data_IF_304414532466
#
_entry.id   IF_304414532466
#
_cell.length_a   1.000
_cell.length_b   1.000
_cell.length_c   1.000
_cell.angle_alpha   90.00
_cell.angle_beta   90.00
_cell.angle_gamma   90.00
#
_symmetry.space_group_name_H-M   'P 1'
#
loop_
_entity.id
_entity.type
_entity.pdbx_description
1 polymer ?
#
# COMPACT_ATOMS: atom_id res chain seq x y z
N UNK A 1 85.75 -4.68 14.93
CA UNK A 1 84.32 -5.74 15.66
C UNK A 1 83.14 -5.03 15.20
N UNK A 2 82.88 -4.72 14.21
CA UNK A 2 81.39 -4.04 14.00
C UNK A 2 80.22 -4.73 13.74
N UNK A 3 79.24 -4.30 14.65
CA UNK A 3 77.54 -4.59 15.06
C UNK A 3 77.10 -4.23 14.32
N UNK A 4 76.28 -4.29 13.19
CA UNK A 4 75.50 -3.81 12.09
C UNK A 4 74.14 -4.00 12.35
N UNK A 5 73.71 -3.23 13.31
CA UNK A 5 72.18 -2.73 13.38
C UNK A 5 70.93 -3.07 12.14
N UNK A 6 70.43 -4.47 12.56
CA UNK A 6 69.28 -4.77 11.47
C UNK A 6 68.07 -4.09 12.06
N UNK A 7 67.52 -3.35 11.02
CA UNK A 7 66.58 -2.53 11.26
C UNK A 7 65.53 -3.07 10.77
N UNK A 8 64.61 -3.88 11.63
CA UNK A 8 63.50 -4.62 10.81
C UNK A 8 61.77 -3.57 10.96
N UNK A 9 62.33 -3.30 9.64
CA UNK A 9 60.94 -2.35 9.11
C UNK A 9 59.76 -2.99 9.46
N UNK A 10 58.67 -3.35 10.38
CA UNK A 10 57.30 -3.88 10.51
C UNK A 10 56.18 -3.09 9.60
N UNK A 11 56.12 -3.22 8.09
CA UNK A 11 55.41 -3.08 7.41
C UNK A 11 53.84 -3.53 7.36
N UNK A 12 53.49 -2.66 8.71
CA UNK A 12 51.84 -2.73 8.96
C UNK A 12 51.29 -2.06 7.70
N UNK A 13 50.63 -3.78 7.42
CA UNK A 13 49.84 -3.68 5.87
C UNK A 13 48.15 -3.45 6.49
N UNK A 14 47.59 -2.15 5.95
CA UNK A 14 45.91 -2.14 6.84
C UNK A 14 44.99 -2.77 5.60
N UNK A 15 44.49 -3.67 6.65
CA UNK A 15 43.39 -4.25 6.36
C UNK A 15 42.48 -3.79 5.71
N UNK A 16 42.33 -3.41 4.73
CA UNK A 16 41.05 -2.55 4.29
C UNK A 16 39.79 -3.78 4.03
N UNK A 17 39.34 -3.75 5.53
CA UNK A 17 37.48 -4.19 5.24
C UNK A 17 36.70 -3.82 4.77
N UNK A 18 36.71 -4.04 3.32
CA UNK A 18 35.29 -3.39 2.24
C UNK A 18 34.56 -4.04 3.33
N UNK A 19 33.51 -2.66 3.93
CA UNK A 19 31.94 -3.29 4.00
C UNK A 19 31.36 -3.16 2.70
N UNK A 20 31.17 -4.18 2.16
CA UNK A 20 30.30 -4.59 1.06
C UNK A 20 29.02 -4.41 1.50
N UNK A 21 28.31 -3.45 1.05
CA UNK A 21 26.31 -3.74 0.99
C UNK A 21 26.27 -5.78 0.20
N UNK A 22 25.62 -6.17 0.61
CA UNK A 22 24.98 -7.25 -0.26
C UNK A 22 23.47 -7.29 0.00
N UNK A 23 22.99 -7.53 -1.55
CA UNK A 23 21.72 -7.22 -1.91
C UNK A 23 21.09 -8.73 -2.40
N UNK A 24 20.08 -9.51 -1.86
CA UNK A 24 19.58 -10.21 -2.28
C UNK A 24 18.36 -10.49 -2.54
N UNK A 25 17.76 -11.19 -4.40
CA UNK A 25 16.43 -10.61 -4.14
C UNK A 25 15.68 -12.27 -3.46
N UNK A 26 14.15 -12.03 -2.98
CA UNK A 26 13.46 -12.72 -1.98
C UNK A 26 12.50 -12.87 -3.08
N UNK A 27 11.40 -14.20 -2.53
CA UNK A 27 10.16 -14.20 -3.51
C UNK A 27 9.51 -13.11 -2.34
N UNK A 28 8.63 -12.76 -3.66
CA UNK A 28 7.49 -11.40 -2.51
C UNK A 28 6.58 -12.11 -1.62
N UNK A 29 6.25 -13.28 -1.60
CA UNK A 29 5.71 -13.26 -0.67
C UNK A 29 6.24 -14.15 0.58
N UNK A 30 7.86 -14.25 0.80
CA UNK A 30 7.99 -14.56 2.01
C UNK A 30 8.10 -13.74 2.69
N UNK A 31 8.04 -14.21 3.70
CA UNK A 31 7.33 -13.29 4.69
C UNK A 31 8.86 -12.91 5.62
N UNK A 32 9.17 -11.72 5.62
CA UNK A 32 11.13 -11.48 6.72
C UNK A 32 10.23 -10.03 7.47
N UNK A 33 10.09 -10.01 8.38
CA UNK A 33 10.27 -8.80 9.17
C UNK A 33 11.61 -8.42 10.15
N UNK A 34 11.85 -7.56 9.44
CA UNK A 34 13.49 -6.97 9.61
C UNK A 34 13.20 -6.05 11.09
N UNK A 35 12.20 -5.20 11.33
CA UNK A 35 12.00 -4.24 12.08
C UNK A 35 10.25 -4.44 12.44
N UNK A 36 9.87 -3.89 13.60
CA UNK A 36 8.88 -3.91 13.85
C UNK A 36 7.73 -2.81 13.27
N UNK A 37 8.32 -2.15 12.14
CA UNK A 37 7.87 -0.99 11.59
C UNK A 37 6.25 -2.02 10.48
N UNK A 38 5.93 -1.20 10.06
CA UNK A 38 5.18 -1.67 8.61
C UNK A 38 6.02 -2.27 7.23
N UNK A 39 5.57 -3.10 7.03
CA UNK A 39 6.49 -3.61 5.94
C UNK A 39 5.49 -4.15 4.65
N UNK A 40 6.10 -4.92 3.65
CA UNK A 40 5.11 -5.30 2.29
C UNK A 40 4.29 -6.67 2.89
N UNK A 41 4.72 -7.60 3.67
CA UNK A 41 3.77 -8.63 4.64
C UNK A 41 2.60 -8.11 5.36
N UNK A 42 2.08 -6.97 6.27
CA UNK A 42 1.37 -6.40 6.47
C UNK A 42 0.53 -5.54 5.88
N UNK A 43 1.11 -5.29 4.61
CA UNK A 43 0.02 -4.76 3.22
C UNK A 43 -0.35 -5.67 2.56
N UNK A 44 0.21 -7.14 2.36
CA UNK A 44 -0.58 -8.32 1.56
C UNK A 44 -1.42 -8.35 2.77
N UNK A 45 -1.51 -8.58 4.09
CA UNK A 45 -2.58 -9.32 4.86
C UNK A 45 -3.69 -8.51 4.74
N UNK A 46 -3.46 -7.40 5.42
CA UNK A 46 -4.63 -6.29 5.39
C UNK A 46 -5.15 -5.79 3.79
N UNK A 47 -4.93 -6.07 2.51
CA UNK A 47 -5.34 -6.27 1.19
C UNK A 47 -6.14 -7.16 1.42
N UNK A 48 -5.66 -8.59 1.54
CA UNK A 48 -6.50 -9.80 1.34
C UNK A 48 -7.61 -10.16 2.43
N UNK A 49 -7.03 -9.42 3.71
CA UNK A 49 -8.40 -9.59 4.53
C UNK A 49 -9.49 -9.05 3.99
N UNK A 50 -9.44 -7.60 4.11
CA UNK A 50 -9.88 -6.52 3.48
C UNK A 50 -11.14 -6.76 2.32
N UNK A 51 -10.81 -7.26 1.74
CA UNK A 51 -11.38 -7.82 0.17
C UNK A 51 -11.92 -9.13 0.09
N UNK A 52 -11.58 -9.66 1.16
CA UNK A 52 -12.45 -10.89 1.18
C UNK A 52 -13.89 -10.38 2.29
N UNK A 53 -13.35 -9.60 3.13
CA UNK A 53 -14.65 -9.04 4.12
C UNK A 53 -15.01 -8.53 3.53
N UNK A 54 -14.65 -7.59 2.62
CA UNK A 54 -15.59 -6.75 1.96
C UNK A 54 -16.84 -7.88 0.54
N UNK A 55 -16.64 -8.60 0.15
CA UNK A 55 -16.77 -9.18 -1.27
C UNK A 55 -17.56 -10.29 -0.30
N UNK A 56 -18.05 -10.55 0.84
CA UNK A 56 -18.68 -11.27 1.45
C UNK A 56 -19.23 -10.99 2.39
N UNK A 57 -19.49 -9.46 2.46
CA UNK A 57 -20.46 -8.83 3.49
C UNK A 57 -21.58 -9.10 2.41
N UNK A 58 -22.79 -8.53 3.25
CA UNK A 58 -24.11 -8.39 2.67
C UNK A 58 -24.48 -7.02 1.96
N UNK A 59 -23.87 -6.16 1.94
CA UNK A 59 -23.29 -5.32 1.01
C UNK A 59 -23.67 -5.28 -0.40
N UNK A 60 -23.63 -6.30 -0.83
CA UNK A 60 -22.94 -6.50 -2.09
C UNK A 60 -24.51 -7.28 -2.83
N UNK A 61 -24.74 -8.30 -2.55
CA UNK A 61 -25.96 -8.29 -2.84
C UNK A 61 -27.41 -8.25 -2.47
N UNK A 62 -27.51 -7.11 -1.57
CA UNK A 62 -28.58 -5.82 -1.27
C UNK A 62 -28.28 -4.66 -2.09
N UNK A 63 -26.97 -4.51 -2.53
CA UNK A 63 -26.76 -3.32 -3.76
C UNK A 63 -26.92 -4.14 -5.01
N UNK A 64 -26.53 -4.84 -5.62
CA UNK A 64 -27.22 -5.63 -6.59
C UNK A 64 -28.92 -6.04 -6.71
N UNK A 65 -29.29 -6.83 -5.96
CA UNK A 65 -30.59 -6.23 -6.17
C UNK A 65 -31.57 -5.57 -6.53
N UNK A 66 -30.84 -4.17 -5.17
CA UNK A 66 -31.60 -2.85 -5.96
C UNK A 66 -31.25 -2.20 -7.10
N UNK A 67 -29.57 -2.03 -7.34
CA UNK A 67 -29.15 -1.69 -8.78
C UNK A 67 -29.49 -2.42 -9.76
N UNK A 68 -29.56 -3.74 -10.18
CA UNK A 68 -30.29 -4.56 -11.02
C UNK A 68 -28.60 -4.77 -11.88
N UNK A 69 -27.29 -4.11 -11.31
CA UNK A 69 -26.66 -4.38 -12.14
C UNK A 69 -25.18 -4.63 -10.81
N UNK A 70 -24.34 -4.61 -11.44
CA UNK A 70 -23.09 -4.89 -10.57
C UNK A 70 -22.60 -3.05 -10.04
N UNK A 71 -22.20 -2.83 -8.50
CA UNK A 71 -22.29 -1.50 -8.44
C UNK A 71 -20.75 -1.08 -8.86
N UNK A 72 -20.83 0.45 -9.00
CA UNK A 72 -19.79 1.15 -9.32
C UNK A 72 -19.15 1.89 -8.88
N UNK A 73 -17.52 1.85 -8.12
CA UNK A 73 -16.73 2.10 -6.92
C UNK A 73 -15.55 2.70 -7.16
N UNK A 74 -15.37 3.84 -6.56
CA UNK A 74 -14.64 4.72 -6.74
C UNK A 74 -13.30 4.49 -5.32
N UNK A 75 -11.87 4.20 -5.83
CA UNK A 75 -11.44 4.93 -4.54
C UNK A 75 -11.25 6.44 -3.97
N UNK A 76 -11.30 6.42 -2.78
CA UNK A 76 -10.97 8.09 -2.39
C UNK A 76 -9.57 7.52 -1.53
N UNK A 77 -9.72 8.82 -0.27
CA UNK A 77 -8.52 8.82 0.58
C UNK A 77 -8.74 8.05 1.08
N UNK A 78 -7.59 7.06 1.67
CA UNK A 78 -7.02 6.11 2.18
C UNK A 78 -5.44 6.91 3.36
N UNK A 79 -5.82 7.76 4.73
CA UNK A 79 -5.07 8.69 5.24
C UNK A 79 -4.31 7.43 6.14
N UNK A 80 -2.68 7.89 6.33
CA UNK A 80 -2.05 7.36 7.15
C UNK A 80 -1.75 8.16 8.25
N UNK A 81 -2.24 7.77 9.55
CA UNK A 81 -2.79 8.65 10.80
C UNK A 81 -1.62 7.91 11.44
N UNK A 82 -0.79 7.15 11.19
CA UNK A 82 0.16 6.39 12.25
C UNK A 82 1.47 7.22 12.73
N UNK A 83 2.47 7.13 13.31
CA UNK A 83 3.41 7.77 13.73
C UNK A 83 4.85 7.40 12.65
N UNK A 84 4.14 6.48 11.64
CA UNK A 84 5.21 6.03 10.56
C UNK A 84 5.21 6.56 9.65
N UNK A 85 5.92 7.20 8.53
CA UNK A 85 5.94 7.29 6.93
C UNK A 85 5.40 5.59 6.07
N UNK A 86 4.16 5.30 6.16
CA UNK A 86 3.65 4.75 5.50
C UNK A 86 3.26 4.90 4.32
N UNK A 87 3.28 4.55 3.03
CA UNK A 87 2.49 4.83 1.61
C UNK A 87 1.24 3.70 1.89
N UNK A 88 0.04 4.49 1.68
CA UNK A 88 -1.46 3.61 1.84
C UNK A 88 -1.78 3.47 0.28
N UNK A 89 -1.24 3.56 -0.65
CA UNK A 89 -1.24 3.21 -1.83
C UNK A 89 -1.01 1.91 -2.14
N UNK A 90 0.06 1.32 -1.75
CA UNK A 90 0.51 -0.17 -1.51
C UNK A 90 -0.54 -0.83 -1.34
N UNK A 91 -1.36 -1.19 -0.62
CA UNK A 91 -2.27 -2.27 -0.52
C UNK A 91 -3.81 -1.95 -0.85
N UNK A 92 -4.10 -0.33 -0.92
CA UNK A 92 -5.15 -0.04 -2.17
C UNK A 92 -5.32 -0.13 -3.51
N UNK A 93 -3.95 0.00 -3.81
CA UNK A 93 -3.83 -0.58 -5.77
C UNK A 93 -4.32 -2.31 -5.20
N UNK A 94 -3.44 -3.13 -4.64
CA UNK A 94 -3.76 -4.05 -4.12
C UNK A 94 -5.37 -4.75 -4.06
N UNK A 95 -5.61 -4.01 -3.22
CA UNK A 95 -7.50 -4.25 -3.17
C UNK A 95 -8.07 -3.55 -4.47
N UNK A 96 -7.90 -2.50 -5.13
CA UNK A 96 -8.57 -1.97 -6.16
C UNK A 96 -8.35 -3.31 -7.33
N UNK A 97 -7.13 -4.01 -7.63
CA UNK A 97 -6.82 -4.66 -8.77
C UNK A 97 -7.64 -6.18 -8.26
N UNK A 98 -7.63 -6.35 -7.31
CA UNK A 98 -7.96 -7.80 -6.70
C UNK A 98 -10.08 -7.55 -6.58
N UNK A 99 -10.67 -6.19 -6.06
CA UNK A 99 -12.16 -5.94 -6.24
C UNK A 99 -12.23 -6.02 -7.97
N UNK A 100 -11.80 -5.56 -9.36
CA UNK A 100 -11.79 -5.48 -10.33
C UNK A 100 -11.74 -6.75 -10.67
N UNK A 101 -10.69 -7.65 -10.56
CA UNK A 101 -10.63 -8.99 -10.88
C UNK A 101 -11.82 -9.69 -10.43
N UNK A 102 -12.04 -9.76 -9.42
CA UNK A 102 -13.10 -10.20 -9.17
C UNK A 102 -14.61 -10.29 -9.65
N UNK A 103 -14.70 -9.30 -10.81
CA UNK A 103 -15.50 -9.43 -11.72
C UNK A 103 -17.00 -8.76 -10.77
N UNK A 104 -16.89 -8.69 -9.86
CA UNK A 104 -18.09 -8.22 -8.83
C UNK A 104 -18.24 -6.99 -8.56
N UNK A 105 -16.95 -5.91 -8.87
CA UNK A 105 -17.85 -4.40 -9.05
C UNK A 105 -16.48 -4.23 -10.05
N UNK A 106 -17.26 -2.95 -10.89
CA UNK A 106 -16.61 -2.02 -11.52
C UNK A 106 -16.34 -0.81 -11.01
N UNK A 107 -14.75 -0.45 -11.71
CA UNK A 107 -14.28 0.51 -11.00
C UNK A 107 -14.09 1.84 -12.17
N UNK A 108 -14.44 3.54 -11.12
CA UNK A 108 -13.80 4.04 -12.46
C UNK A 108 -12.37 4.81 -11.71
N UNK A 109 -11.65 5.08 -12.51
CA UNK A 109 -10.92 5.99 -12.88
C UNK A 109 -11.05 7.41 -11.42
N UNK A 110 -9.96 7.11 -10.50
CA UNK A 110 -9.35 8.08 -9.17
C UNK A 110 -9.69 9.49 -10.09
N UNK A 111 -9.48 10.75 -9.59
CA UNK A 111 -9.62 11.70 -9.92
C UNK A 111 -8.46 12.50 -10.19
N UNK A 112 -7.52 12.10 -10.01
CA UNK A 112 -5.27 12.08 -10.94
C UNK A 112 -6.23 11.52 -11.79
N UNK A 113 -6.49 10.66 -12.38
CA UNK A 113 -6.35 9.86 -13.39
C UNK A 113 -7.34 10.14 -14.58
N UNK A 114 -9.03 10.61 -14.36
CA UNK A 114 -9.46 11.12 -15.20
C UNK A 114 -9.00 12.94 -15.14
N UNK A 115 -8.31 13.28 -14.65
CA UNK A 115 -7.81 14.87 -14.71
C UNK A 115 -6.94 14.29 -15.92
N UNK A 116 -6.08 13.64 -15.89
CA UNK A 116 -5.13 13.32 -17.54
C UNK A 116 -5.86 12.83 -18.40
N UNK A 117 -6.97 11.91 -18.06
CA UNK A 117 -7.82 11.29 -19.27
C UNK A 117 -8.71 12.63 -19.84
N UNK A 118 -9.22 13.33 -18.93
CA UNK A 118 -9.70 14.84 -19.66
C UNK A 118 -8.53 15.39 -20.29
N UNK A 119 -7.72 15.78 -20.14
CA UNK A 119 -6.70 16.41 -21.11
C UNK A 119 -6.11 15.79 -22.18
N UNK A 120 -6.15 14.28 -22.39
CA UNK A 120 -5.47 13.53 -23.41
C UNK A 120 -7.21 13.57 -24.20
N UNK A 121 -8.16 13.81 -24.04
CA UNK A 121 -9.24 14.17 -24.39
C UNK A 121 -9.40 15.24 -25.21
N UNK A 122 -9.44 16.30 -24.49
CA UNK A 122 -8.96 17.85 -24.84
C UNK A 122 -8.16 17.76 -26.43
N UNK A 123 -6.75 17.16 -25.78
CA UNK A 123 -5.35 16.55 -27.12
C UNK A 123 -5.83 16.01 -28.23
N UNK A 124 -6.95 14.85 -28.24
CA UNK A 124 -7.22 14.08 -29.19
C UNK A 124 -8.16 15.00 -30.43
N UNK A 125 -9.18 15.85 -29.44
CA UNK A 125 -10.14 16.63 -30.12
C UNK A 125 -9.47 17.57 -30.96
N UNK A 126 -8.03 18.14 -30.69
CA UNK A 126 -7.67 18.98 -31.30
C UNK A 126 -5.99 18.83 -32.43
N UNK A 127 -5.91 17.11 -32.29
CA UNK A 127 -4.55 16.92 -32.93
C UNK A 127 -4.73 15.38 -33.79
N UNK A 128 -5.62 14.72 -32.90
CA UNK A 128 -6.21 13.66 -33.69
C UNK A 128 -7.05 13.74 -35.06
N UNK A 129 -7.05 12.52 -36.24
CA UNK A 129 -7.87 12.60 -37.02
C UNK A 129 -9.41 12.35 -36.65
N UNK A 130 -10.38 12.81 -37.00
CA UNK A 130 -11.49 12.94 -36.94
C UNK A 130 -11.76 11.15 -36.89
N UNK A 131 -11.45 10.17 -37.96
CA UNK A 131 -11.55 8.62 -37.40
C UNK A 131 -11.34 8.25 -36.81
N UNK A 132 -10.36 8.44 -36.02
CA UNK A 132 -10.29 8.09 -34.52
C UNK A 132 -9.87 8.64 -33.44
N UNK A 133 -10.35 9.89 -32.95
CA UNK A 133 -10.23 10.45 -31.99
C UNK A 133 -11.74 10.17 -31.39
N UNK A 134 -11.85 9.65 -30.15
CA UNK A 134 -12.30 9.34 -28.91
C UNK A 134 -13.71 10.53 -28.58
N UNK A 135 -14.85 10.28 -29.07
CA UNK A 135 -15.64 11.40 -28.83
C UNK A 135 -15.83 11.60 -27.40
N UNK A 136 -15.73 12.04 -26.86
CA UNK A 136 -16.27 12.89 -25.16
C UNK A 136 -17.76 12.39 -24.86
N UNK A 137 -17.57 11.36 -24.16
CA UNK A 137 -19.07 10.80 -23.53
C UNK A 137 -19.12 11.17 -22.36
N UNK A 138 -20.01 10.79 -22.16
CA UNK A 138 -20.58 11.02 -20.08
C UNK A 138 -19.80 9.98 -19.41
N UNK A 139 -18.90 10.56 -18.54
CA UNK A 139 -18.78 9.70 -17.76
C UNK A 139 -19.15 8.87 -17.03
N UNK A 140 -18.97 7.35 -16.49
CA UNK A 140 -19.96 6.69 -15.46
C UNK A 140 -19.31 6.86 -13.98
N UNK A 141 -20.64 7.72 -13.23
CA UNK A 141 -20.15 7.78 -12.03
C UNK A 141 -20.38 6.40 -11.15
N UNK A 142 -19.66 6.83 -10.33
CA UNK A 142 -19.30 5.84 -9.03
C UNK A 142 -20.79 5.59 -8.01
N UNK A 143 -21.12 4.87 -7.60
CA UNK A 143 -22.46 4.19 -6.73
C UNK A 143 -21.79 4.37 -5.13
N UNK A 144 -20.50 4.13 -5.06
CA UNK A 144 -19.94 3.99 -4.02
C UNK A 144 -18.22 4.65 -4.09
N UNK A 145 -17.64 5.26 -2.68
CA UNK A 145 -16.64 5.14 -2.39
C UNK A 145 -16.00 4.70 -1.58
N UNK A 146 -14.68 4.17 -1.53
CA UNK A 146 -13.84 3.26 -1.23
C UNK A 146 -12.95 4.52 -0.15
N UNK A 147 -12.75 4.55 1.23
CA UNK A 147 -12.02 5.32 1.91
C UNK A 147 -11.67 4.87 3.36
N UNK A 148 -10.32 5.36 3.93
CA UNK A 148 -10.34 4.62 5.13
C UNK A 148 -9.22 5.22 5.56
N UNK A 149 -8.68 4.73 7.32
CA UNK A 149 -7.62 5.17 8.13
C UNK A 149 -6.55 4.00 8.27
N UNK A 150 -5.23 4.88 8.13
CA UNK A 150 -4.35 3.57 9.09
C UNK A 150 -4.04 4.31 10.28
N UNK A 151 -4.00 3.86 11.68
CA UNK A 151 -3.53 4.17 12.86
C UNK A 151 -2.60 3.28 13.11
N UNK A 152 -2.00 3.91 14.32
CA UNK A 152 -0.48 3.06 15.06
C UNK A 152 -0.78 3.34 16.63
N UNK A 153 -0.66 2.25 17.39
CA UNK A 153 -0.28 2.97 18.82
C UNK A 153 0.91 1.91 19.19
N UNK A 154 2.06 2.61 19.69
CA UNK A 154 3.55 2.39 20.22
C UNK A 154 3.91 2.08 21.53
N UNK A 155 3.95 1.49 21.90
CA UNK A 155 3.93 1.65 23.76
C UNK A 155 5.35 0.74 23.89
N UNK A 156 6.51 1.43 24.61
CA UNK A 156 7.78 0.95 24.25
C UNK A 156 8.73 1.04 25.46
N UNK A 157 9.70 0.45 26.08
CA UNK A 157 10.12 0.47 27.57
C UNK A 157 11.47 -0.30 27.62
N UNK A 158 12.55 0.56 27.87
CA UNK A 158 13.91 0.19 27.58
C UNK A 158 14.30 -0.37 26.17
N UNK A 159 14.32 -1.94 25.84
CA UNK A 159 14.66 -2.21 24.79
C UNK A 159 13.69 -2.91 23.80
N UNK A 160 12.34 -2.77 24.52
CA UNK A 160 11.18 -3.65 24.04
C UNK A 160 10.04 -2.70 23.60
N UNK A 161 9.52 -3.08 22.74
CA UNK A 161 8.28 -2.38 22.37
C UNK A 161 7.44 -3.19 21.71
N UNK A 162 6.08 -3.13 21.68
CA UNK A 162 4.52 -3.34 21.05
C UNK A 162 4.16 -2.14 20.20
N UNK A 163 3.96 -2.67 18.92
CA UNK A 163 3.50 -1.57 17.68
C UNK A 163 1.97 -2.25 17.33
N UNK A 164 1.15 -1.09 17.98
CA UNK A 164 0.32 -1.41 16.73
C UNK A 164 -0.80 -1.09 15.88
N UNK A 165 -0.99 -1.60 14.88
CA UNK A 165 -1.73 -0.91 13.70
C UNK A 165 -2.98 -1.08 13.46
N UNK A 166 -3.69 -0.43 13.05
CA UNK A 166 -5.36 -0.54 12.96
C UNK A 166 -5.79 0.58 11.50
N UNK A 167 -6.01 -0.37 10.66
CA UNK A 167 -6.36 -0.31 9.25
C UNK A 167 -8.13 -0.15 9.32
N UNK A 168 -8.72 0.47 9.01
CA UNK A 168 -10.26 0.64 8.96
C UNK A 168 -10.35 1.23 7.92
N UNK A 169 -11.65 0.50 7.17
CA UNK A 169 -12.24 1.10 5.81
C UNK A 169 -13.26 1.19 5.54
N UNK A 170 -14.11 1.67 4.79
CA UNK A 170 -15.19 2.11 4.70
C UNK A 170 -15.37 1.98 2.97
N UNK A 171 -17.23 1.57 3.00
CA UNK A 171 -17.21 2.03 1.83
C UNK A 171 -18.83 2.62 1.78
N UNK A 172 -18.84 3.73 0.96
CA UNK A 172 -19.94 4.97 1.21
C UNK A 172 -20.63 4.67 0.16
N UNK A 173 -21.85 4.72 0.29
CA UNK A 173 -22.83 5.47 -0.81
C UNK A 173 -22.81 6.88 -1.27
N UNK A 174 -22.51 6.71 -2.29
CA UNK A 174 -22.39 9.00 -3.02
C UNK A 174 -23.45 9.52 -2.66
N UNK A 175 -24.70 8.45 -3.22
CA UNK A 175 -26.05 9.39 -3.22
C UNK A 175 -26.86 9.71 -1.64
N UNK A 176 -25.83 8.37 -1.03
CA UNK A 176 -27.06 8.95 0.05
C UNK A 176 -26.22 9.03 1.60
N UNK A 177 -24.80 8.73 1.71
CA UNK A 177 -24.26 9.18 2.33
C UNK A 177 -23.82 7.72 3.37
N UNK A 178 -24.76 6.52 3.77
CA UNK A 178 -24.67 5.55 3.83
C UNK A 178 -23.23 4.43 4.24
N UNK A 179 -23.24 4.48 5.04
CA UNK A 179 -22.03 3.77 5.15
C UNK A 179 -22.64 2.18 4.77
N UNK A 180 -22.13 1.36 3.96
CA UNK A 180 -22.85 0.35 3.47
C UNK A 180 -22.04 -1.27 3.99
N UNK A 181 -20.42 -0.56 4.28
CA UNK A 181 -19.58 -1.55 4.89
C UNK A 181 -18.73 -1.19 5.40
N UNK A 182 -17.95 -1.47 6.47
CA UNK A 182 -16.58 -1.29 7.34
C UNK A 182 -16.37 -1.98 7.64
N UNK A 183 -14.69 -2.58 7.16
CA UNK A 183 -13.63 -3.47 7.48
C UNK A 183 -12.90 -3.09 8.75
N UNK A 184 -11.61 -3.80 9.25
CA UNK A 184 -11.16 -3.82 10.02
C UNK A 184 -10.04 -4.86 10.08
N UNK A 185 -8.53 -4.38 10.06
CA UNK A 185 -7.61 -4.80 10.00
C UNK A 185 -6.66 -4.87 11.56
N UNK A 186 -6.68 -5.61 12.46
CA UNK A 186 -4.97 -5.30 13.13
C UNK A 186 -4.08 -6.02 13.08
N UNK A 187 -3.05 -5.59 13.18
CA UNK A 187 -1.51 -5.93 13.57
C UNK A 187 -0.73 -5.72 14.55
N UNK A 188 -0.79 -6.93 15.42
CA UNK A 188 0.48 -6.53 16.73
C UNK A 188 1.81 -6.80 16.09
N UNK A 189 2.96 -6.36 16.53
CA UNK A 189 4.40 -6.83 16.40
C UNK A 189 4.76 -6.72 17.67
N UNK A 190 5.22 -7.31 18.43
CA UNK A 190 6.12 -7.60 20.07
C UNK A 190 7.62 -7.41 19.05
N UNK A 191 8.87 -6.22 19.40
CA UNK A 191 10.18 -5.70 19.31
C UNK A 191 11.05 -5.99 20.25
N UNK A 192 12.23 -6.78 20.17
CA UNK A 192 13.35 -6.49 21.56
C UNK A 192 14.36 -6.18 20.30
N UNK A 193 14.81 -5.36 20.86
CA UNK A 193 16.24 -4.77 20.54
C UNK A 193 17.33 -5.43 21.11
N UNK A 194 18.15 -5.74 20.71
CA UNK A 194 19.71 -6.75 20.94
C UNK A 194 20.45 -5.51 21.74
N UNK A 195 21.09 -5.74 22.59
CA UNK A 195 22.14 -4.72 23.09
C UNK A 195 23.65 -4.30 21.91
N UNK A 196 23.99 -5.04 21.26
CA UNK A 196 24.86 -4.38 20.35
C UNK A 196 24.30 -3.53 18.99
N UNK A 197 23.12 -3.39 18.90
CA UNK A 197 23.08 -2.21 17.67
C UNK A 197 22.82 -0.99 17.74
N UNK A 198 24.16 -0.46 17.23
CA UNK A 198 24.28 0.92 17.00
C UNK A 198 23.54 1.50 16.04
#
# INVERSE_FOLDING_TARGET
MHMKKVWFSLLILPLLFACGTKVQRMNSTEIKDVSGRWNDTDSQMVASEMINDCLNSGWYNKTVAKLGKEPTVIVGTVTNSSMEHINTDTFVEEMQRALINSGKVDFVASKNERGELRQERLEQDEFASEETRKAFGREIGADFMLSGVLNSIVDSENKKAVVFYQVNMKLINLETNQIVWNGQKQIKKYVTRSKTSW
#
